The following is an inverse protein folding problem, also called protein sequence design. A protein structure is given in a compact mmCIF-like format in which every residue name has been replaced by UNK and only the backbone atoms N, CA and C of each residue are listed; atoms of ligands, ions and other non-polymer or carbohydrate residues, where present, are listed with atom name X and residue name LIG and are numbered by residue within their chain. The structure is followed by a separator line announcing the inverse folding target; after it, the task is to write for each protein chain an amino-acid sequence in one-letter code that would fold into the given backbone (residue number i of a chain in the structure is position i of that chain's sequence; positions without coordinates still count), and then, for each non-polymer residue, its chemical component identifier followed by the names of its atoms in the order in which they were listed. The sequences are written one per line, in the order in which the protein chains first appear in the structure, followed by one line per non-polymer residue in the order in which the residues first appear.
data_IF_509827051890
#
_entry.id   IF_509827051890
#
_cell.length_a   1.000
_cell.length_b   1.000
_cell.length_c   1.000
_cell.angle_alpha   90.00
_cell.angle_beta   90.00
_cell.angle_gamma   90.00
#
_symmetry.space_group_name_H-M   'P 1'
#
loop_
_entity.id
_entity.type
_entity.pdbx_description
1 polymer ?
#
# COMPACT_ATOMS: atom_id res chain seq x y z
N UNK A 1 -50.76 -32.05 41.61
CA UNK A 1 -50.67 -30.81 40.50
C UNK A 1 -49.42 -30.70 39.75
N UNK A 2 -49.17 -31.30 39.00
CA UNK A 2 -47.33 -31.32 38.06
C UNK A 2 -46.97 -30.03 37.92
N UNK A 3 -45.81 -29.78 38.64
CA UNK A 3 -44.77 -28.60 38.12
C UNK A 3 -44.52 -28.08 36.90
N UNK A 4 -45.08 -26.89 36.47
CA UNK A 4 -44.23 -26.17 35.47
C UNK A 4 -43.75 -24.66 35.86
N UNK A 5 -44.16 -23.87 36.59
CA UNK A 5 -44.34 -22.89 37.37
C UNK A 5 -42.27 -22.96 37.99
N UNK A 6 -41.43 -22.30 37.14
CA UNK A 6 -40.19 -22.46 37.74
C UNK A 6 -38.99 -22.63 36.43
N UNK A 7 -39.49 -23.46 35.52
CA UNK A 7 -38.14 -24.02 34.66
C UNK A 7 -38.03 -22.72 33.59
N UNK A 8 -36.64 -22.93 33.51
CA UNK A 8 -35.98 -22.01 32.55
C UNK A 8 -36.39 -22.10 30.57
N UNK A 9 -37.24 -21.33 30.48
CA UNK A 9 -37.93 -20.84 29.14
C UNK A 9 -36.40 -20.98 27.91
N UNK A 10 -35.39 -20.37 28.58
CA UNK A 10 -33.94 -20.39 27.78
C UNK A 10 -33.16 -21.68 27.59
N UNK A 11 -33.58 -22.89 28.67
CA UNK A 11 -32.65 -24.28 28.25
C UNK A 11 -33.72 -25.35 27.01
N UNK A 12 -32.97 -25.76 26.15
CA UNK A 12 -33.53 -26.44 25.24
C UNK A 12 -33.37 -28.02 26.18
N UNK A 13 -34.65 -28.78 25.88
CA UNK A 13 -34.42 -30.18 25.89
C UNK A 13 -33.71 -31.00 24.69
N UNK A 14 -33.75 -30.54 23.36
CA UNK A 14 -33.33 -31.38 22.18
C UNK A 14 -32.40 -30.72 22.38
N UNK A 15 -30.84 -31.57 21.82
CA UNK A 15 -29.69 -30.97 21.19
C UNK A 15 -28.76 -31.43 22.18
N UNK A 16 -28.47 -31.85 23.12
CA UNK A 16 -27.92 -31.65 24.26
C UNK A 16 -26.99 -30.42 25.04
N UNK A 17 -28.43 -29.86 24.85
CA UNK A 17 -27.92 -28.38 25.05
C UNK A 17 -27.59 -28.63 26.73
N UNK A 18 -28.80 -29.34 27.90
CA UNK A 18 -29.10 -29.40 29.00
C UNK A 18 -27.64 -30.25 29.87
N UNK A 19 -27.20 -31.21 28.77
CA UNK A 19 -26.06 -32.14 29.23
C UNK A 19 -24.42 -31.05 29.55
N UNK A 20 -24.28 -30.05 28.15
CA UNK A 20 -23.46 -28.86 28.35
C UNK A 20 -23.84 -28.15 29.79
N UNK A 21 -25.14 -27.85 29.72
CA UNK A 21 -25.23 -26.71 30.89
C UNK A 21 -24.95 -27.64 32.13
N UNK A 22 -25.54 -29.06 32.55
CA UNK A 22 -25.03 -29.44 33.55
C UNK A 22 -23.61 -29.87 33.68
N UNK A 23 -22.65 -30.33 33.20
CA UNK A 23 -21.50 -29.87 32.51
C UNK A 23 -21.08 -28.67 32.98
N UNK A 24 -21.06 -27.56 32.99
CA UNK A 24 -21.22 -26.32 33.30
C UNK A 24 -21.33 -26.07 34.47
N UNK A 25 -22.35 -26.30 35.27
CA UNK A 25 -22.81 -25.83 36.30
C UNK A 25 -21.87 -26.81 37.46
N UNK A 26 -21.09 -28.24 37.13
CA UNK A 26 -20.82 -29.09 37.66
C UNK A 26 -18.89 -28.34 37.83
N UNK A 27 -18.37 -27.74 36.64
CA UNK A 27 -17.40 -27.14 36.64
C UNK A 27 -17.43 -25.92 37.47
N UNK A 28 -18.15 -25.01 38.04
CA UNK A 28 -18.28 -24.14 38.48
C UNK A 28 -17.32 -24.04 40.08
N UNK A 29 -16.13 -23.23 39.91
CA UNK A 29 -14.98 -22.85 41.23
C UNK A 29 -15.69 -22.27 42.03
N UNK A 30 -17.59 -22.19 42.34
CA UNK A 30 -17.92 -21.35 43.41
C UNK A 30 -18.47 -22.60 44.28
N UNK A 31 -17.29 -22.66 45.70
CA UNK A 31 -18.23 -23.56 46.48
C UNK A 31 -19.30 -23.59 46.98
N UNK A 32 -19.72 -22.33 47.39
CA UNK A 32 -21.74 -21.86 47.42
C UNK A 32 -22.43 -22.57 46.70
N UNK A 33 -21.77 -22.29 45.25
CA UNK A 33 -23.18 -22.86 44.05
C UNK A 33 -22.63 -24.28 44.39
N UNK A 34 -21.65 -25.16 44.29
CA UNK A 34 -21.37 -26.35 44.04
C UNK A 34 -22.39 -26.75 45.62
N UNK A 35 -22.39 -26.57 46.40
CA UNK A 35 -22.53 -27.21 47.86
C UNK A 35 -24.49 -27.31 47.61
N UNK A 36 -25.36 -26.16 46.90
CA UNK A 36 -26.35 -26.55 46.64
C UNK A 36 -26.52 -27.00 45.38
N UNK A 37 -25.57 -26.94 44.80
CA UNK A 37 -25.93 -28.24 43.53
C UNK A 37 -25.94 -29.56 43.91
N UNK A 38 -25.01 -29.88 44.74
CA UNK A 38 -24.84 -31.10 45.41
C UNK A 38 -26.19 -30.98 46.27
N UNK A 39 -26.65 -30.62 47.37
CA UNK A 39 -27.87 -30.79 47.94
C UNK A 39 -29.19 -30.73 46.86
N UNK A 40 -29.49 -30.27 45.77
CA UNK A 40 -30.51 -30.04 44.61
C UNK A 40 -30.55 -31.63 44.19
N UNK A 41 -29.51 -31.92 43.66
CA UNK A 41 -29.21 -33.13 42.78
C UNK A 41 -28.59 -34.28 43.35
N UNK A 42 -28.57 -34.55 44.71
CA UNK A 42 -28.48 -36.15 45.17
C UNK A 42 -29.28 -36.61 44.89
N UNK A 43 -29.02 -37.70 44.95
CA UNK A 43 -29.55 -39.41 44.60
C UNK A 43 -30.49 -39.22 42.97
N UNK A 44 -30.58 -38.01 42.18
CA UNK A 44 -30.67 -37.87 40.88
C UNK A 44 -30.09 -38.10 39.93
N UNK A 45 -30.44 -38.94 39.00
CA UNK A 45 -29.72 -39.34 37.81
C UNK A 45 -29.89 -37.76 36.93
N UNK A 46 -28.47 -37.69 36.00
CA UNK A 46 -28.48 -36.64 35.07
C UNK A 46 -29.71 -36.48 33.94
N UNK A 47 -30.38 -34.83 34.15
CA UNK A 47 -31.63 -35.09 33.05
C UNK A 47 -31.94 -34.03 32.52
N UNK A 48 -32.59 -33.31 32.07
CA UNK A 48 -32.96 -32.25 31.37
C UNK A 48 -34.13 -31.39 32.89
N UNK A 49 -34.74 -32.46 32.79
CA UNK A 49 -36.02 -32.05 34.42
C UNK A 49 -34.82 -31.67 35.89
N UNK A 50 -33.59 -32.62 35.70
CA UNK A 50 -33.20 -32.45 37.18
C UNK A 50 -32.45 -30.95 36.84
N UNK A 51 -31.66 -30.32 35.59
CA UNK A 51 -30.95 -29.27 35.69
C UNK A 51 -32.13 -28.19 35.96
N UNK A 52 -33.48 -28.29 34.88
CA UNK A 52 -34.28 -26.98 35.04
C UNK A 52 -34.77 -27.03 36.52
N UNK A 53 -34.89 -27.82 37.17
CA UNK A 53 -35.31 -27.68 39.27
C UNK A 53 -33.94 -27.04 39.59
N UNK A 54 -32.86 -27.44 39.14
CA UNK A 54 -31.83 -26.91 39.96
C UNK A 54 -31.35 -25.41 39.25
N UNK A 55 -31.84 -24.92 38.58
CA UNK A 55 -32.06 -23.57 38.18
C UNK A 55 -32.54 -23.00 38.85
N UNK A 56 -33.30 -23.44 38.89
CA UNK A 56 -34.89 -22.77 39.25
C UNK A 56 -34.38 -22.63 41.09
N UNK A 57 -33.93 -23.69 41.76
CA UNK A 57 -33.63 -23.81 42.67
C UNK A 57 -32.49 -22.60 43.18
N UNK A 58 -31.53 -22.71 42.14
CA UNK A 58 -30.13 -21.43 42.08
C UNK A 58 -31.28 -19.88 42.05
N UNK A 59 -32.38 -19.81 41.19
CA UNK A 59 -32.83 -18.49 41.44
C UNK A 59 -33.26 -17.92 42.37
N UNK A 60 -33.77 -18.64 43.39
CA UNK A 60 -34.46 -17.97 44.84
C UNK A 60 -33.11 -17.58 45.42
N UNK A 61 -32.04 -17.27 45.07
CA UNK A 61 -30.73 -16.54 45.45
C UNK A 61 -30.09 -15.73 44.91
N UNK A 62 -29.60 -14.28 45.31
CA UNK A 62 -28.89 -13.61 45.12
C UNK A 62 -28.05 -14.53 44.29
N UNK A 63 -26.80 -14.68 44.80
CA UNK A 63 -25.49 -15.34 44.10
C UNK A 63 -26.31 -16.32 43.07
N UNK A 64 -26.71 -17.21 43.27
CA UNK A 64 -27.80 -17.78 42.20
C UNK A 64 -27.77 -17.60 41.52
N UNK A 65 -28.83 -16.39 41.25
CA UNK A 65 -29.45 -15.50 39.92
C UNK A 65 -28.46 -14.79 39.28
N UNK A 66 -27.22 -14.51 39.74
CA UNK A 66 -25.79 -13.99 39.31
C UNK A 66 -25.16 -15.51 38.16
N UNK A 67 -25.18 -16.45 39.32
CA UNK A 67 -24.52 -17.52 38.54
C UNK A 67 -25.47 -17.99 37.17
N UNK A 68 -26.56 -17.90 37.61
CA UNK A 68 -27.89 -18.67 36.75
C UNK A 68 -27.53 -17.30 34.88
N UNK A 69 -27.32 -16.05 35.66
CA UNK A 69 -26.99 -15.16 34.22
C UNK A 69 -25.57 -15.66 33.23
N UNK A 70 -24.19 -15.37 34.55
CA UNK A 70 -23.36 -16.52 33.71
C UNK A 70 -23.57 -17.88 32.88
N UNK A 71 -24.29 -18.40 33.52
CA UNK A 71 -24.43 -19.86 32.60
C UNK A 71 -25.36 -19.30 31.87
N UNK A 72 -26.22 -18.88 31.70
CA UNK A 72 -27.46 -18.58 30.14
C UNK A 72 -26.38 -17.66 29.22
N UNK A 73 -25.87 -16.59 29.58
CA UNK A 73 -24.66 -15.76 28.67
C UNK A 73 -23.69 -17.10 28.42
N UNK A 74 -23.08 -17.65 28.84
CA UNK A 74 -21.81 -19.06 28.69
C UNK A 74 -22.99 -20.06 27.14
N UNK A 75 -23.78 -20.58 27.83
CA UNK A 75 -24.52 -21.38 26.70
C UNK A 75 -25.13 -20.90 25.34
N UNK A 76 -25.93 -18.94 25.68
CA UNK A 76 -25.55 -18.58 24.48
C UNK A 76 -24.27 -18.19 23.27
N UNK A 77 -23.19 -18.26 24.28
CA UNK A 77 -22.38 -18.25 23.69
C UNK A 77 -21.41 -19.80 23.02
N UNK A 78 -21.86 -20.57 23.37
CA UNK A 78 -21.83 -21.84 22.83
C UNK A 78 -22.62 -22.15 22.31
N UNK A 79 -23.76 -21.97 21.85
CA UNK A 79 -24.92 -21.54 20.63
C UNK A 79 -23.97 -21.27 19.41
N UNK A 80 -23.77 -20.15 19.91
CA UNK A 80 -23.00 -18.92 18.74
C UNK A 80 -21.88 -19.96 18.28
N UNK A 81 -20.76 -20.45 19.32
CA UNK A 81 -20.01 -21.00 18.39
C UNK A 81 -20.47 -22.43 17.78
N UNK A 82 -21.13 -23.29 17.94
CA UNK A 82 -21.76 -24.82 17.63
C UNK A 82 -22.22 -24.60 16.42
N UNK A 83 -23.08 -23.32 16.34
CA UNK A 83 -24.11 -23.27 15.15
C UNK A 83 -22.53 -22.61 13.73
N UNK A 84 -21.56 -22.30 14.33
CA UNK A 84 -20.44 -21.51 13.97
C UNK A 84 -19.36 -22.78 13.03
N UNK A 85 -19.20 -23.94 14.46
CA UNK A 85 -18.54 -24.37 13.63
C UNK A 85 -18.20 -25.51 12.79
N UNK A 86 -19.05 -25.57 11.51
CA UNK A 86 -19.16 -26.36 10.42
C UNK A 86 -19.24 -25.47 9.13
N UNK A 87 -19.11 -23.86 9.63
CA UNK A 87 -19.00 -22.47 8.41
C UNK A 87 -17.91 -21.84 8.47
N UNK A 88 -17.73 -21.72 6.70
CA UNK A 88 -16.21 -21.23 6.50
C UNK A 88 -15.84 -20.02 7.48
N UNK A 89 -16.67 -19.63 8.33
CA UNK A 89 -16.08 -18.67 9.51
C UNK A 89 -15.70 -18.95 10.71
N UNK A 90 -14.85 -19.48 10.79
CA UNK A 90 -14.04 -19.91 12.60
C UNK A 90 -13.26 -18.59 12.67
N UNK A 91 -13.76 -17.71 13.87
CA UNK A 91 -13.10 -16.98 14.83
C UNK A 91 -11.39 -17.49 15.05
N UNK A 92 -10.46 -16.56 14.45
CA UNK A 92 -9.05 -16.91 14.86
C UNK A 92 -8.89 -15.79 15.99
N UNK A 93 -8.25 -16.27 16.72
CA UNK A 93 -7.77 -15.51 17.95
C UNK A 93 -6.12 -14.84 17.78
N UNK A 94 -5.28 -14.04 17.92
CA UNK A 94 -3.85 -13.66 17.88
C UNK A 94 -3.52 -12.44 18.60
N UNK A 95 -2.38 -12.74 19.17
CA UNK A 95 -2.09 -11.22 19.98
C UNK A 95 -1.28 -10.50 19.50
N UNK A 96 -1.74 -8.77 19.58
CA UNK A 96 -0.74 -8.21 19.38
C UNK A 96 -0.34 -7.46 20.14
N UNK A 97 1.17 -6.67 20.20
CA UNK A 97 1.17 -5.54 21.14
C UNK A 97 0.37 -4.47 21.50
N UNK A 98 0.35 -3.60 22.63
CA UNK A 98 -0.61 -2.54 22.68
C UNK A 98 -0.74 -1.80 21.62
N UNK A 99 0.58 -1.47 21.50
CA UNK A 99 0.85 -0.28 20.80
C UNK A 99 0.43 -0.20 19.68
N UNK A 100 0.04 -1.70 18.99
CA UNK A 100 -0.16 -1.53 17.77
C UNK A 100 -1.72 -2.09 17.63
N UNK A 101 -2.45 -2.56 18.77
CA UNK A 101 -3.67 -2.67 18.94
C UNK A 101 -4.14 -1.24 18.94
N UNK A 102 -3.73 -0.11 19.66
CA UNK A 102 -3.95 1.23 20.01
C UNK A 102 -4.24 1.62 18.88
N UNK A 103 -3.25 2.19 17.47
CA UNK A 103 -2.74 2.29 16.78
C UNK A 103 -4.21 1.72 15.49
N UNK A 104 -4.30 0.32 15.77
CA UNK A 104 -5.28 -0.19 14.70
C UNK A 104 -6.91 0.79 15.06
N UNK A 105 -7.00 0.28 16.09
CA UNK A 105 -8.19 1.04 16.70
C UNK A 105 -8.55 2.48 16.81
N UNK A 106 -7.64 3.17 16.68
CA UNK A 106 -8.03 4.48 15.87
C UNK A 106 -7.58 4.92 15.13
N UNK A 107 -7.21 3.91 14.10
CA UNK A 107 -6.88 4.59 12.58
C UNK A 107 -8.69 3.61 11.93
N UNK A 108 -9.35 2.49 12.58
CA UNK A 108 -10.57 1.87 12.28
C UNK A 108 -11.26 3.18 12.66
N UNK A 109 -11.46 3.30 14.04
CA UNK A 109 -12.52 4.64 14.45
C UNK A 109 -12.85 5.80 13.39
N UNK A 110 -11.65 6.37 12.90
CA UNK A 110 -11.18 7.43 11.84
C UNK A 110 -11.67 7.18 10.70
N UNK A 111 -11.86 5.88 10.47
CA UNK A 111 -12.29 5.42 8.99
C UNK A 111 -13.66 4.76 8.68
N UNK A 112 -14.32 4.90 10.24
CA UNK A 112 -15.75 4.27 10.53
C UNK A 112 -15.84 2.72 10.12
N UNK A 113 -14.51 2.44 10.17
CA UNK A 113 -14.39 0.53 9.78
C UNK A 113 -14.18 -0.50 11.29
N UNK A 114 -14.43 -1.35 10.52
CA UNK A 114 -13.89 -2.54 12.25
C UNK A 114 -12.70 -2.33 11.71
N UNK A 115 -12.28 -2.75 12.76
CA UNK A 115 -10.90 -3.87 12.98
C UNK A 115 -10.38 -4.60 11.43
N UNK A 116 -11.12 -5.46 11.80
CA UNK A 116 -11.38 -6.44 10.52
C UNK A 116 -11.14 -5.92 9.37
N UNK A 117 -12.02 -5.51 9.41
CA UNK A 117 -12.18 -4.68 7.74
C UNK A 117 -10.78 -3.83 7.27
N UNK A 118 -10.20 -3.09 8.39
CA UNK A 118 -9.33 -2.38 8.17
C UNK A 118 -7.93 -3.39 7.89
N UNK A 119 -7.96 -4.27 8.96
CA UNK A 119 -6.70 -5.05 8.26
C UNK A 119 -7.07 -6.02 6.71
N UNK A 120 -8.03 -6.30 6.42
CA UNK A 120 -8.39 -6.64 5.06
C UNK A 120 -8.16 -5.76 3.81
N UNK A 121 -8.84 -4.25 4.33
CA UNK A 121 -8.26 -3.41 2.85
C UNK A 121 -6.53 -3.58 3.07
N UNK A 122 -6.01 -3.16 3.81
CA UNK A 122 -4.47 -3.04 4.50
C UNK A 122 -3.84 -4.60 3.62
N UNK A 123 -3.94 -5.52 4.03
CA UNK A 123 -3.91 -6.47 3.67
C UNK A 123 -4.19 -6.64 1.42
N UNK A 124 -4.88 -6.39 0.93
CA UNK A 124 -5.59 -6.30 -0.19
C UNK A 124 -5.12 -5.01 -0.97
N UNK A 125 -4.45 -3.57 0.05
CA UNK A 125 -4.38 -2.67 -0.41
C UNK A 125 -2.42 -3.00 -0.90
N UNK A 126 -1.79 -3.31 0.24
CA UNK A 126 -0.11 -3.53 0.59
C UNK A 126 0.28 -3.81 -1.59
N UNK A 127 -0.62 -4.92 -1.44
CA UNK A 127 0.26 -5.64 -2.41
C UNK A 127 -0.39 -4.73 -4.01
N UNK A 128 -1.12 -4.20 -3.92
CA UNK A 128 -1.79 -3.34 -5.11
C UNK A 128 -0.32 -2.04 -4.93
N UNK A 129 -0.64 -1.26 -4.05
CA UNK A 129 0.70 -0.41 -3.82
C UNK A 129 2.55 -0.77 -4.00
N UNK A 130 2.25 -2.10 -3.77
CA UNK A 130 3.69 -2.51 -3.92
C UNK A 130 3.92 -2.61 -5.34
N UNK A 131 2.52 -3.47 -6.41
CA UNK A 131 2.81 -3.18 -7.64
C UNK A 131 2.81 -1.95 -8.63
N UNK A 132 2.03 -0.78 -8.15
CA UNK A 132 2.00 0.43 -8.21
C UNK A 132 3.57 1.59 -7.91
N UNK A 133 3.78 0.90 -7.39
CA UNK A 133 5.44 1.66 -6.57
C UNK A 133 6.32 1.02 -8.04
N UNK A 134 6.07 -0.29 -8.54
CA UNK A 134 6.87 -1.05 -8.85
C UNK A 134 7.35 -0.26 -10.41
N UNK A 135 5.93 -0.44 -10.54
CA UNK A 135 5.37 0.24 -12.51
C UNK A 135 5.69 1.53 -12.10
N UNK A 136 5.76 2.20 -11.31
CA UNK A 136 6.39 3.93 -11.37
C UNK A 136 7.93 4.17 -11.31
N UNK A 137 8.20 3.35 -10.72
CA UNK A 137 9.70 3.30 -10.56
C UNK A 137 10.38 2.50 -12.47
N UNK A 138 9.70 1.76 -12.93
CA UNK A 138 10.37 1.07 -13.90
C UNK A 138 10.04 2.33 -14.88
N UNK A 139 8.80 2.67 -15.06
CA UNK A 139 8.56 3.70 -15.83
C UNK A 139 9.55 5.46 -15.90
N UNK A 140 10.01 5.79 -14.48
CA UNK A 140 10.87 6.71 -14.47
C UNK A 140 12.34 6.15 -14.47
N UNK A 141 12.75 4.70 -14.75
CA UNK A 141 14.41 4.41 -15.08
C UNK A 141 13.83 3.89 -16.45
N UNK A 142 12.59 3.72 -17.70
CA UNK A 142 12.83 3.75 -18.74
C UNK A 142 12.90 5.28 -19.51
N UNK A 143 12.05 6.12 -18.99
CA UNK A 143 12.05 7.64 -18.82
C UNK A 143 13.46 7.99 -19.13
N UNK A 144 14.35 7.95 -17.88
CA UNK A 144 15.94 8.67 -17.47
C UNK A 144 16.63 7.88 -18.58
N UNK A 145 16.65 6.16 -18.62
CA UNK A 145 17.36 5.83 -20.20
C UNK A 145 16.95 6.27 -21.60
N UNK A 146 15.59 6.42 -21.56
CA UNK A 146 15.13 7.60 -23.22
C UNK A 146 15.54 8.55 -23.13
N UNK A 147 15.68 9.60 -21.79
CA UNK A 147 16.59 10.54 -22.64
C UNK A 147 18.19 10.80 -22.57
N UNK A 148 18.42 9.75 -21.53
CA UNK A 148 20.24 9.66 -21.53
C UNK A 148 20.49 8.90 -23.21
N UNK A 149 19.61 8.34 -23.68
CA UNK A 149 19.63 7.95 -25.55
C UNK A 149 20.06 9.21 -26.09
N UNK A 150 19.06 9.71 -26.25
CA UNK A 150 18.09 10.68 -26.91
C UNK A 150 19.59 12.08 -26.52
N UNK A 151 19.99 11.92 -25.31
CA UNK A 151 21.18 13.20 -25.23
C UNK A 151 22.66 12.56 -25.91
N UNK A 152 22.75 11.02 -25.89
CA UNK A 152 23.98 10.87 -26.47
C UNK A 152 23.88 10.98 -27.89
N UNK A 153 23.09 10.58 -28.68
CA UNK A 153 22.89 10.78 -30.08
C UNK A 153 22.97 11.93 -30.39
N UNK A 154 22.20 13.42 -29.42
CA UNK A 154 22.64 14.67 -29.70
C UNK A 154 23.86 14.89 -29.64
N UNK A 155 24.80 14.49 -28.66
CA UNK A 155 26.15 14.60 -28.38
C UNK A 155 27.48 14.43 -29.63
N UNK A 156 26.85 12.84 -30.15
CA UNK A 156 27.48 12.29 -31.75
C UNK A 156 27.22 13.20 -32.68
N UNK A 157 26.16 13.88 -33.21
CA UNK A 157 25.53 14.57 -34.11
C UNK A 157 26.51 16.03 -33.69
N UNK A 158 26.47 16.53 -32.82
CA UNK A 158 26.96 17.61 -32.78
C UNK A 158 29.00 17.52 -32.70
N UNK A 159 29.23 16.73 -32.16
CA UNK A 159 30.74 16.48 -32.51
C UNK A 159 30.99 15.72 -33.83
N UNK A 160 30.06 15.09 -34.69
CA UNK A 160 30.57 14.85 -36.20
C UNK A 160 30.37 16.45 -36.77
N UNK A 161 29.57 17.19 -36.59
CA UNK A 161 28.74 18.48 -37.06
C UNK A 161 30.39 19.38 -36.95
N UNK A 162 30.45 19.08 -35.93
CA UNK A 162 32.13 20.12 -35.36
C UNK A 162 33.12 19.90 -36.13
N UNK A 163 33.80 18.49 -36.21
CA UNK A 163 34.51 18.10 -37.20
C UNK A 163 34.60 18.40 -38.16
N UNK A 164 33.11 18.26 -39.09
CA UNK A 164 33.39 18.59 -40.79
C UNK A 164 33.57 20.11 -40.55
N UNK A 165 33.00 20.84 -39.44
CA UNK A 165 33.21 21.98 -40.16
C UNK A 165 34.49 22.97 -39.47
N UNK A 166 35.52 21.95 -38.95
CA UNK A 166 36.99 22.09 -38.61
C UNK A 166 37.80 22.01 -39.66
N UNK A 167 37.10 20.73 -40.35
CA UNK A 167 37.89 20.23 -41.56
C UNK A 167 37.54 21.18 -42.72
N UNK A 168 36.53 21.88 -42.76
CA UNK A 168 36.46 22.91 -43.84
C UNK A 168 36.87 23.66 -43.79
N UNK A 169 37.30 24.61 -41.75
CA UNK A 169 38.16 25.80 -41.91
C UNK A 169 39.79 25.39 -42.29
N UNK A 170 39.94 24.30 -41.94
CA UNK A 170 41.26 24.12 -42.12
C UNK A 170 42.08 24.09 -43.42
N UNK A 171 41.02 23.37 -44.48
CA UNK A 171 41.04 23.76 -46.12
C UNK A 171 41.12 24.97 -46.72
N UNK A 172 40.42 26.03 -46.16
CA UNK A 172 40.01 27.29 -46.59
C UNK A 172 41.21 28.01 -45.40
N UNK A 173 41.93 27.77 -44.38
CA UNK A 173 42.90 28.75 -43.97
C UNK A 173 44.28 27.46 -45.18
N UNK A 174 44.59 26.49 -45.48
CA UNK A 174 45.80 25.98 -46.53
C UNK A 174 45.51 26.52 -47.84
N UNK A 175 43.92 27.16 -48.07
CA UNK A 175 43.77 27.44 -49.56
C UNK A 175 44.51 28.75 -49.47
N UNK A 176 43.91 30.01 -48.09
CA UNK A 176 44.33 31.60 -48.21
C UNK A 176 45.75 30.96 -48.17
N UNK A 177 46.31 30.43 -47.23
CA UNK A 177 47.97 30.52 -46.90
C UNK A 177 48.69 29.84 -48.03
N UNK A 178 48.26 29.25 -49.37
CA UNK A 178 49.05 28.94 -50.03
C UNK A 178 48.83 30.61 -51.26
N UNK A 179 47.46 30.74 -51.32
CA UNK A 179 47.07 32.28 -51.94
C UNK A 179 48.22 33.68 -51.22
N UNK A 180 48.57 33.50 -50.25
CA UNK A 180 49.00 34.49 -49.62
C UNK A 180 51.00 34.30 -49.73
N UNK A 181 50.97 32.80 -50.21
CA UNK A 181 52.76 32.16 -50.15
C UNK A 181 53.05 32.36 -51.88
N UNK A 182 51.72 32.59 -52.56
CA UNK A 182 51.90 32.80 -53.91
C UNK A 182 52.23 33.97 -54.92
N UNK A 183 51.48 34.74 -53.98
CA UNK A 183 51.09 36.14 -54.51
C UNK A 183 52.20 36.86 -53.33
N UNK A 184 52.54 36.72 -52.77
CA UNK A 184 54.06 37.31 -52.04
C UNK A 184 52.55 39.14 -51.45
N UNK A 185 51.77 39.19 -51.57
CA UNK A 185 50.92 40.20 -51.42
C UNK A 185 50.16 39.76 -50.51
N UNK A 186 49.60 40.92 -49.61
CA UNK A 186 48.22 40.78 -48.21
C UNK A 186 47.08 40.59 -49.31
N UNK A 187 47.18 41.24 -50.20
CA UNK A 187 45.67 41.64 -50.85
C UNK A 187 46.07 41.52 -52.26
N UNK A 188 46.12 40.48 -52.95
CA UNK A 188 46.12 40.22 -54.29
C UNK A 188 44.67 40.82 -54.63
N UNK A 189 44.91 42.32 -55.97
CA UNK A 189 43.72 42.95 -56.59
C UNK A 189 42.69 41.71 -57.03
N UNK A 190 41.35 41.68 -56.50
CA UNK A 190 39.82 41.38 -57.24
C UNK A 190 39.37 42.04 -58.93
N UNK A 191 39.71 41.10 -59.58
CA UNK A 191 39.48 41.94 -61.05
C UNK A 191 38.14 41.35 -61.25
N UNK A 192 36.98 40.86 -60.41
CA UNK A 192 35.83 41.07 -60.36
C UNK A 192 34.97 41.93 -59.92
N UNK A 193 33.90 42.09 -60.12
CA UNK A 193 33.02 43.16 -59.42
C UNK A 193 32.70 43.20 -57.90
N UNK A 194 33.75 44.38 -57.45
CA UNK A 194 34.08 44.40 -55.92
C UNK A 194 32.67 44.54 -54.91
N UNK A 195 31.54 45.05 -55.64
CA UNK A 195 30.35 45.32 -55.09
C UNK A 195 29.55 43.85 -54.95
N UNK A 196 29.66 42.83 -55.62
CA UNK A 196 28.91 41.52 -55.56
C UNK A 196 29.95 41.33 -54.05
N UNK A 197 31.08 40.68 -54.41
CA UNK A 197 32.18 40.13 -53.64
C UNK A 197 31.80 40.29 -52.25
N UNK A 198 31.74 42.16 -52.06
CA UNK A 198 31.21 42.68 -50.65
C UNK A 198 29.67 42.01 -50.31
N UNK A 199 29.06 42.23 -51.04
CA UNK A 199 27.77 41.77 -50.91
C UNK A 199 27.40 40.46 -50.28
N UNK A 200 28.21 39.82 -50.95
CA UNK A 200 28.04 38.32 -50.89
C UNK A 200 29.06 37.75 -50.06
N UNK A 201 29.98 38.36 -49.31
CA UNK A 201 30.57 38.11 -47.84
C UNK A 201 30.07 38.34 -47.02
N UNK A 202 29.90 39.55 -47.22
CA UNK A 202 28.68 40.09 -46.03
C UNK A 202 27.40 39.47 -45.52
N UNK A 203 26.82 38.67 -46.49
CA UNK A 203 25.72 37.90 -46.65
C UNK A 203 25.99 36.44 -45.55
N UNK A 204 27.20 35.79 -46.15
CA UNK A 204 27.78 34.71 -45.57
C UNK A 204 28.23 35.12 -44.22
N UNK A 205 29.05 36.22 -43.85
CA UNK A 205 29.16 36.46 -42.30
C UNK A 205 28.17 36.88 -41.35
N UNK A 206 27.20 37.16 -42.03
CA UNK A 206 25.96 37.68 -41.23
C UNK A 206 25.05 36.26 -41.11
N UNK A 207 25.18 35.20 -41.74
CA UNK A 207 24.66 33.78 -41.61
C UNK A 207 25.35 32.94 -40.46
N UNK A 208 27.12 33.01 -41.31
CA UNK A 208 27.60 32.72 -39.11
C UNK A 208 27.79 32.96 -38.32
N UNK A 209 27.45 34.49 -38.34
CA UNK A 209 27.02 35.13 -36.97
C UNK A 209 25.81 34.90 -36.27
N UNK A 210 25.00 35.01 -37.09
CA UNK A 210 23.12 34.29 -36.73
C UNK A 210 23.40 33.07 -36.39
N UNK A 211 24.10 32.06 -36.76
CA UNK A 211 24.25 30.54 -36.64
C UNK A 211 25.31 30.54 -35.27
N UNK A 212 26.27 31.01 -34.91
CA UNK A 212 27.21 31.19 -33.60
C UNK A 212 26.13 31.70 -32.39
N UNK A 213 25.48 32.85 -32.83
CA UNK A 213 24.50 33.63 -31.72
C UNK A 213 23.46 32.65 -31.41
N UNK A 214 22.59 31.81 -32.27
CA UNK A 214 21.64 30.76 -32.06
C UNK A 214 22.24 29.44 -30.95
N UNK A 215 23.54 29.59 -31.68
CA UNK A 215 24.04 28.25 -30.78
C UNK A 215 24.51 28.59 -29.29
N UNK A 216 24.88 29.89 -29.01
CA UNK A 216 25.42 30.17 -27.50
C UNK A 216 23.94 30.42 -27.18
N UNK A 217 23.02 30.84 -27.42
CA UNK A 217 21.43 31.49 -27.30
C UNK A 217 21.07 29.53 -26.57
N UNK A 218 21.23 28.39 -27.40
CA UNK A 218 20.38 27.59 -27.12
C UNK A 218 21.75 26.82 -25.81
N UNK A 219 23.19 26.94 -25.51
CA UNK A 219 23.83 26.60 -24.94
C UNK A 219 23.52 27.41 -23.44
N UNK A 220 23.12 28.34 -23.50
CA UNK A 220 22.74 29.17 -21.67
C UNK A 220 21.57 28.86 -21.44
N UNK A 221 20.87 28.38 -22.52
CA UNK A 221 19.25 27.62 -22.12
C UNK A 221 19.46 26.61 -21.54
N UNK A 222 20.36 25.58 -22.19
CA UNK A 222 20.45 24.62 -21.61
C UNK A 222 21.38 24.55 -20.03
N UNK A 223 22.14 25.11 -19.74
CA UNK A 223 22.78 25.46 -18.32
C UNK A 223 22.07 25.76 -17.62
N UNK A 224 21.52 26.98 -17.80
CA UNK A 224 20.41 27.37 -16.83
C UNK A 224 19.32 26.48 -16.33
N UNK A 225 19.19 25.25 -16.86
CA UNK A 225 18.14 24.17 -16.50
C UNK A 225 18.68 22.89 -15.82
N UNK A 226 20.19 23.11 -15.61
CA UNK A 226 21.00 21.94 -15.04
C UNK A 226 21.47 22.49 -13.74
N UNK A 227 21.17 23.76 -13.16
CA UNK A 227 21.16 24.69 -11.86
C UNK A 227 19.97 24.84 -10.89
#
# INVERSE_FOLDING_TARGET
MTGNAGRPRWLRKAGNEWEWAYRYMHQSPDEKIQTRLRHVTRGKDPSYGMVADAIAYLQETRDGLEFVTRLRNALRQHRHRSLNAGKKRKPYSFTLPTDTKKALSIRAKKLEMTETALVADLLNGAGKLLEEHHKREQLLRDALDFERKRVKQLDDRWKTQHREAMRQIERQAILLSMWELTLGQADPGFEGDQATLQSDTKKKTREIEKAISNALKKHTLIEARLI
#
